data_IF_628137068188
#
_entry.id   IF_628137068188
#
_cell.length_a   1.000
_cell.length_b   1.000
_cell.length_c   1.000
_cell.angle_alpha   90.00
_cell.angle_beta   90.00
_cell.angle_gamma   90.00
#
_symmetry.space_group_name_H-M   'P 1'
#
loop_
_entity.id
_entity.type
_entity.pdbx_description
1 polymer ?
#
# COMPACT_ATOMS: atom_id res chain seq x y z
N UNK A 1 -14.88 -2.78 -20.27
CA UNK A 1 -15.89 -2.42 -18.91
C UNK A 1 -17.19 -1.10 -19.72
N UNK A 2 -18.15 -1.90 -18.85
CA UNK A 2 -19.16 -0.81 -19.10
C UNK A 2 -18.43 0.38 -18.46
N UNK A 3 -18.91 1.78 -19.53
CA UNK A 3 -18.63 3.08 -19.05
C UNK A 3 -19.02 3.82 -17.85
N UNK A 4 -17.90 4.48 -17.01
CA UNK A 4 -18.62 5.23 -16.41
C UNK A 4 -18.23 4.01 -14.58
N UNK A 5 -17.68 2.82 -14.71
CA UNK A 5 -17.33 2.01 -13.42
C UNK A 5 -16.33 2.15 -13.04
N UNK A 6 -15.32 3.15 -13.00
CA UNK A 6 -14.41 3.98 -11.98
C UNK A 6 -15.10 4.61 -11.40
N UNK A 7 -15.78 5.37 -11.97
CA UNK A 7 -16.62 6.58 -10.81
C UNK A 7 -17.63 6.36 -10.09
N UNK A 8 -18.40 4.90 -10.50
CA UNK A 8 -19.13 4.05 -9.60
C UNK A 8 -18.49 4.50 -8.32
N UNK A 9 -19.30 4.93 -7.10
CA UNK A 9 -19.43 4.68 -5.71
C UNK A 9 -19.48 2.98 -5.47
N UNK A 10 -18.41 2.57 -4.40
CA UNK A 10 -17.48 1.34 -4.13
C UNK A 10 -17.83 1.19 -2.64
N UNK A 11 -18.66 0.20 -2.06
CA UNK A 11 -18.39 0.26 -0.77
C UNK A 11 -17.47 -1.01 -0.48
N UNK A 12 -17.08 -0.10 0.79
CA UNK A 12 -15.19 -0.95 1.35
C UNK A 12 -15.99 -0.45 2.69
N UNK A 13 -16.16 -1.72 3.70
CA UNK A 13 -17.13 -1.44 4.84
C UNK A 13 -15.69 -1.97 5.70
N UNK A 14 -14.66 -2.77 5.38
CA UNK A 14 -13.68 -2.91 6.03
C UNK A 14 -12.73 -1.91 6.58
N UNK A 15 -12.71 -0.54 5.23
CA UNK A 15 -11.92 0.68 5.39
C UNK A 15 -13.02 1.52 6.05
N UNK A 16 -14.18 1.67 5.58
CA UNK A 16 -14.89 2.68 6.01
C UNK A 16 -16.79 2.09 6.46
N UNK A 17 -17.81 1.72 6.97
CA UNK A 17 -18.91 1.36 6.91
C UNK A 17 -19.77 2.17 6.96
N UNK A 18 -19.12 3.74 6.68
CA UNK A 18 -20.05 4.89 6.33
C UNK A 18 -19.97 5.57 5.53
N UNK A 19 -18.71 5.69 4.48
CA UNK A 19 -18.11 5.81 3.22
C UNK A 19 -17.73 4.58 2.22
N UNK A 20 -18.28 5.65 0.80
CA UNK A 20 -18.16 4.46 -0.11
C UNK A 20 -16.89 5.69 -0.70
N UNK A 21 -16.46 4.53 -2.04
CA UNK A 21 -14.97 5.85 -2.73
C UNK A 21 -15.54 5.01 -4.39
N UNK A 22 -15.33 5.93 -5.01
CA UNK A 22 -14.86 5.67 -6.42
C UNK A 22 -14.13 4.73 -6.97
N UNK A 23 -14.51 3.45 -7.85
CA UNK A 23 -13.91 2.70 -8.17
C UNK A 23 -12.48 2.48 -8.24
N UNK A 24 -12.35 3.63 -9.22
CA UNK A 24 -10.59 3.91 -9.50
C UNK A 24 -9.78 3.71 -7.94
N UNK A 25 -10.39 4.53 -6.95
CA UNK A 25 -9.89 4.95 -5.81
C UNK A 25 -9.88 3.44 -4.94
N UNK A 26 -10.81 2.84 -4.81
CA UNK A 26 -11.13 1.37 -4.32
C UNK A 26 -10.22 -0.04 -5.26
N UNK A 27 -9.68 0.08 -6.87
CA UNK A 27 -8.74 -0.48 -7.22
C UNK A 27 -6.87 0.30 -6.62
N UNK A 28 -6.85 1.73 -6.73
CA UNK A 28 -5.73 2.27 -5.94
C UNK A 28 -5.85 1.14 -4.24
N UNK A 29 -6.66 1.22 -3.83
CA UNK A 29 -6.14 0.54 -2.27
C UNK A 29 -5.92 -1.01 -2.40
N UNK A 30 -6.26 -1.80 -3.21
CA UNK A 30 -5.89 -3.15 -3.94
C UNK A 30 -4.82 -2.82 -4.48
N UNK A 31 -4.33 -2.09 -4.98
CA UNK A 31 -3.46 -2.20 -6.13
C UNK A 31 -1.83 -2.50 -4.70
N UNK A 32 -2.01 -0.96 -3.94
CA UNK A 32 -0.98 -0.92 -2.52
C UNK A 32 -0.73 -2.36 -1.77
N UNK A 33 -1.97 -2.52 -1.59
CA UNK A 33 -2.45 -3.89 -0.50
C UNK A 33 -1.30 -4.86 -1.53
N UNK A 34 -1.74 -5.33 -2.43
CA UNK A 34 -0.89 -6.55 -2.83
C UNK A 34 0.17 -6.27 -3.41
N UNK A 35 0.78 -5.00 -3.66
CA UNK A 35 2.46 -4.85 -3.64
C UNK A 35 2.98 -5.20 -2.46
N UNK A 36 2.59 -4.64 -0.89
CA UNK A 36 2.93 -4.65 0.26
C UNK A 36 2.93 -6.08 0.73
N UNK A 37 1.45 -6.71 0.45
CA UNK A 37 1.88 -8.65 0.98
C UNK A 37 2.14 -9.39 0.24
N UNK A 38 2.57 -8.75 -1.49
CA UNK A 38 3.05 -9.67 -2.23
C UNK A 38 4.66 -9.94 -1.56
N UNK A 39 4.90 -8.73 -1.15
CA UNK A 39 6.63 -8.60 -0.51
C UNK A 39 6.49 -9.12 0.80
N UNK A 40 5.14 -9.15 1.86
CA UNK A 40 5.49 -9.92 2.75
C UNK A 40 5.67 -11.06 2.83
N UNK A 41 4.57 -11.78 1.62
CA UNK A 41 4.52 -13.12 1.54
C UNK A 41 6.16 -13.57 1.22
N UNK A 42 6.41 -13.13 0.00
CA UNK A 42 8.16 -13.54 -0.74
C UNK A 42 8.88 -13.48 0.35
N UNK A 43 9.13 -12.43 0.88
CA UNK A 43 9.90 -12.12 2.50
C UNK A 43 10.06 -13.07 3.20
N UNK A 44 8.67 -14.08 3.69
CA UNK A 44 8.36 -15.35 4.15
C UNK A 44 8.97 -16.10 4.02
N UNK A 45 8.70 -16.48 2.66
CA UNK A 45 9.35 -17.46 2.04
C UNK A 45 10.62 -17.51 1.36
N UNK A 46 11.32 -16.28 1.16
CA UNK A 46 12.69 -16.26 1.10
C UNK A 46 13.25 -16.60 -0.68
N UNK A 47 11.93 -15.85 -1.59
CA UNK A 47 11.92 -15.60 -2.89
C UNK A 47 12.06 -14.08 -3.08
N UNK A 48 12.34 -13.83 -4.69
CA UNK A 48 12.37 -12.80 -4.89
C UNK A 48 11.41 -12.34 -5.44
N UNK A 49 10.53 -10.93 -5.39
CA UNK A 49 9.60 -10.31 -5.84
C UNK A 49 10.13 -9.23 -7.22
N UNK A 50 10.10 -9.42 -8.01
CA UNK A 50 9.99 -8.61 -8.97
C UNK A 50 8.65 -8.10 -9.74
N UNK A 51 8.44 -6.90 -9.80
CA UNK A 51 6.99 -6.02 -10.33
C UNK A 51 7.87 -5.22 -11.54
N UNK A 52 6.64 -4.79 -12.27
CA UNK A 52 6.17 -4.24 -13.98
C UNK A 52 6.85 -2.33 -12.61
N UNK A 53 7.67 -1.73 -13.44
CA UNK A 53 8.06 -0.52 -13.17
C UNK A 53 7.16 0.31 -12.60
N UNK A 54 6.39 0.45 -13.90
CA UNK A 54 4.97 1.09 -13.87
C UNK A 54 4.17 1.11 -12.66
N UNK A 55 3.54 0.07 -12.19
CA UNK A 55 3.24 -0.89 -10.93
C UNK A 55 3.79 -0.48 -9.54
N UNK A 56 5.51 -0.43 -9.51
CA UNK A 56 5.97 0.01 -8.63
C UNK A 56 6.08 1.83 -8.55
N UNK A 57 5.91 2.46 -9.70
CA UNK A 57 6.01 4.01 -9.35
C UNK A 57 4.69 4.53 -8.50
N UNK A 58 3.32 3.63 -9.48
CA UNK A 58 2.01 3.86 -9.17
C UNK A 58 1.50 3.43 -7.72
N UNK A 59 2.18 2.38 -7.23
CA UNK A 59 1.93 1.84 -5.74
C UNK A 59 3.04 2.99 -4.84
N UNK A 60 3.80 3.78 -5.08
CA UNK A 60 4.83 4.65 -4.24
C UNK A 60 4.33 5.67 -3.71
N UNK A 61 3.55 6.32 -5.15
CA UNK A 61 2.64 7.46 -5.36
C UNK A 61 1.34 7.26 -4.49
N UNK A 62 0.74 5.99 -4.65
CA UNK A 62 -0.57 6.07 -3.64
C UNK A 62 -0.32 5.87 -1.92
N UNK A 63 1.48 4.70 -1.73
CA UNK A 63 2.02 5.14 -0.46
C UNK A 63 1.85 5.91 -0.02
N UNK A 64 3.03 7.53 -0.74
CA UNK A 64 2.95 8.73 -0.34
C UNK A 64 1.95 9.14 0.19
N UNK A 65 0.85 9.26 -0.41
CA UNK A 65 -0.94 9.90 -0.18
C UNK A 65 -1.27 9.58 1.23
N UNK A 66 -0.63 8.33 1.74
CA UNK A 66 -1.47 7.64 2.89
C UNK A 66 -0.62 8.72 4.20
N UNK A 67 -1.20 9.24 4.86
CA UNK A 67 -1.21 10.07 5.98
C UNK A 67 -0.17 8.92 6.83
N UNK A 68 1.04 9.94 7.17
CA UNK A 68 2.01 9.24 8.29
C UNK A 68 2.23 10.05 9.38
N UNK A 69 1.19 10.70 10.39
CA UNK A 69 1.03 11.35 11.76
C UNK A 69 1.15 10.58 12.56
N UNK A 70 0.71 11.33 13.91
CA UNK A 70 0.69 10.65 15.19
C UNK A 70 -0.50 9.50 15.22
N UNK A 71 -1.60 9.69 14.24
CA UNK A 71 -2.35 8.84 14.31
C UNK A 71 -2.28 6.83 14.26
N UNK A 72 -0.86 6.97 13.66
CA UNK A 72 -0.33 5.51 13.25
C UNK A 72 0.10 4.96 14.76
N UNK A 73 0.40 5.80 16.11
CA UNK A 73 0.53 5.22 17.03
C UNK A 73 -0.29 4.64 17.86
N UNK A 74 -2.06 5.08 17.51
CA UNK A 74 -3.21 4.67 17.91
C UNK A 74 -3.40 3.07 18.56
N UNK A 75 -4.47 2.64 18.74
CA UNK A 75 -4.95 1.20 19.08
C UNK A 75 -5.26 0.92 17.61
N UNK A 76 -5.52 -0.11 16.99
CA UNK A 76 -6.53 0.05 15.53
C UNK A 76 -5.93 0.34 14.36
N UNK A 77 -4.33 1.74 14.18
CA UNK A 77 -4.06 2.06 13.06
C UNK A 77 -3.79 0.77 12.16
N UNK A 78 -4.29 1.76 10.68
CA UNK A 78 -4.38 0.73 10.08
C UNK A 78 -2.71 0.12 9.20
N UNK A 79 -2.11 1.45 9.57
CA UNK A 79 -0.60 0.99 9.01
C UNK A 79 0.58 1.62 10.53
N UNK A 80 1.56 0.38 10.19
CA UNK A 80 2.16 1.44 11.81
C UNK A 80 3.31 2.40 10.88
N UNK A 81 3.43 3.43 12.26
CA UNK A 81 4.77 4.30 11.75
C UNK A 81 5.47 4.25 10.42
N UNK A 82 5.69 5.10 9.60
CA UNK A 82 6.95 4.85 8.01
C UNK A 82 8.38 4.59 9.17
N UNK A 83 9.18 4.08 8.02
CA UNK A 83 10.71 3.56 8.47
C UNK A 83 11.32 4.48 7.49
N UNK A 84 12.30 5.05 8.22
CA UNK A 84 13.15 6.21 7.69
C UNK A 84 13.95 5.01 5.87
N UNK A 85 14.19 5.74 5.20
CA UNK A 85 14.61 5.04 3.39
C UNK A 85 15.40 6.43 2.80
N UNK A 86 15.99 5.98 2.50
CA UNK A 86 16.76 7.04 1.14
C UNK A 86 16.41 6.57 0.10
N UNK A 87 16.11 7.67 -0.96
CA UNK A 87 15.77 8.14 -1.99
C UNK A 87 16.53 6.83 -3.20
N UNK A 88 17.47 6.65 -2.64
CA UNK A 88 18.13 5.94 -3.85
C UNK A 88 17.44 4.54 -3.40
N UNK A 89 17.46 4.19 -2.38
CA UNK A 89 16.65 2.83 -2.14
C UNK A 89 16.25 2.06 -3.42
N UNK A 90 15.71 1.23 -3.44
CA UNK A 90 15.09 0.34 -4.37
C UNK A 90 13.51 0.67 -3.73
N UNK A 91 12.38 1.34 -4.93
CA UNK A 91 11.46 1.40 -4.90
C UNK A 91 9.96 0.69 -4.02
N UNK A 92 10.61 -0.78 -4.25
CA UNK A 92 9.92 -1.53 -3.57
C UNK A 92 10.11 -1.16 -1.94
N UNK A 93 10.97 -1.12 -1.49
CA UNK A 93 11.71 -0.97 -0.30
C UNK A 93 10.97 0.66 0.40
N UNK A 94 11.78 1.25 -0.23
CA UNK A 94 10.45 2.74 -0.26
C UNK A 94 9.18 2.48 0.16
N UNK A 95 8.41 1.57 -0.78
CA UNK A 95 7.08 1.46 -0.75
C UNK A 95 6.51 0.71 0.97
N UNK A 96 7.07 -0.82 0.93
CA UNK A 96 6.36 -1.44 2.28
C UNK A 96 7.34 -0.18 3.43
N UNK A 97 8.10 0.41 3.50
CA UNK A 97 8.72 1.34 4.35
C UNK A 97 7.85 2.45 5.05
N UNK A 98 7.35 3.09 3.95
CA UNK A 98 6.27 4.20 4.14
C UNK A 98 5.01 3.90 4.48
N UNK A 99 4.31 2.26 4.33
CA UNK A 99 3.72 1.83 5.42
C UNK A 99 3.99 0.69 6.81
N UNK A 100 5.12 1.19 7.14
CA UNK A 100 5.75 0.60 8.41
C UNK A 100 6.55 -0.71 8.39
N UNK A 101 6.81 -1.18 7.26
CA UNK A 101 7.19 -2.71 7.52
C UNK A 101 9.14 -1.86 7.46
N UNK A 102 10.10 -2.66 8.11
CA UNK A 102 10.91 -2.83 8.02
C UNK A 102 11.67 -3.88 6.89
N UNK A 103 12.16 -2.85 5.69
CA UNK A 103 12.88 -3.38 4.48
C UNK A 103 13.66 -4.33 4.42
N UNK A 104 14.65 -4.19 5.78
CA UNK A 104 15.48 -5.21 6.84
C UNK A 104 14.98 -6.59 7.17
N UNK A 105 13.55 -6.19 7.61
CA UNK A 105 12.85 -7.87 8.13
C UNK A 105 13.70 -9.23 7.81
N UNK A 106 14.05 -9.95 8.47
CA UNK A 106 13.83 -11.42 8.16
C UNK A 106 13.07 -12.46 9.22
N UNK A 107 12.97 -13.51 8.44
CA UNK A 107 11.74 -13.96 8.96
C UNK A 107 12.27 -15.14 10.15
#
# INVERSE_FOLDING_TARGET
>A
AQDGVLEREFALPEISPLTTFPGKQAIRFHLVDYVVHGWDVARTIDVPLSLDPDVLETALGIAQAVPDGPERGQPGAAFAPGVATADHNPILERIVARLGRDPAWMA
#
